data_IF_147483205189
#
_entry.id   IF_147483205189
#
_cell.length_a   1.000
_cell.length_b   1.000
_cell.length_c   1.000
_cell.angle_alpha   90.00
_cell.angle_beta   90.00
_cell.angle_gamma   90.00
#
_symmetry.space_group_name_H-M   'P 1'
#
loop_
_entity.id
_entity.type
_entity.pdbx_description
1 polymer ?
#
# COMPACT_ATOMS: atom_id res chain seq x y z
N UNK A 1 -23.46 1.15 47.08
CA UNK A 1 -22.86 -0.34 46.83
C UNK A 1 -23.42 -2.01 47.60
N UNK A 2 -24.22 -2.63 46.31
CA UNK A 2 -24.91 -3.71 47.14
C UNK A 2 -23.59 -4.53 47.28
N UNK A 3 -23.75 -5.69 48.81
CA UNK A 3 -22.72 -6.41 49.44
C UNK A 3 -22.64 -7.46 48.47
N UNK A 4 -22.90 -8.03 46.97
CA UNK A 4 -22.51 -8.52 46.16
C UNK A 4 -21.63 -8.51 44.96
N UNK A 5 -20.79 -6.94 45.03
CA UNK A 5 -20.09 -6.74 43.98
C UNK A 5 -18.83 -7.30 43.74
N UNK A 6 -18.70 -8.31 43.06
CA UNK A 6 -17.30 -9.30 42.52
C UNK A 6 -16.30 -8.53 41.68
N UNK A 7 -15.48 -7.81 42.23
CA UNK A 7 -14.23 -7.18 41.41
C UNK A 7 -13.45 -8.07 41.22
N UNK A 8 -12.39 -7.95 39.79
CA UNK A 8 -11.33 -8.56 39.56
C UNK A 8 -10.38 -8.02 39.74
N UNK A 9 -9.50 -8.82 40.64
CA UNK A 9 -8.29 -7.90 41.49
C UNK A 9 -6.80 -8.74 41.23
N UNK A 10 -5.84 -8.13 41.08
CA UNK A 10 -4.67 -9.36 41.59
C UNK A 10 -4.04 -8.69 42.44
N UNK A 11 -3.57 -9.82 43.19
CA UNK A 11 -2.36 -10.04 44.24
C UNK A 11 -1.56 -9.66 43.87
N UNK A 12 -0.35 -8.60 44.59
CA UNK A 12 1.07 -8.24 44.31
C UNK A 12 1.88 -8.74 45.78
N UNK A 13 1.19 -8.95 46.94
CA UNK A 13 2.18 -9.79 47.72
C UNK A 13 1.00 -10.21 48.87
N UNK A 14 1.72 -11.40 48.93
CA UNK A 14 0.78 -12.31 50.01
C UNK A 14 1.36 -13.09 51.19
N UNK A 15 1.38 -12.24 52.43
CA UNK A 15 1.93 -12.52 53.27
C UNK A 15 0.94 -13.41 54.49
N UNK A 16 1.42 -14.68 54.09
CA UNK A 16 0.80 -15.97 55.56
C UNK A 16 0.77 -15.35 56.63
N UNK A 17 2.06 -15.19 56.90
CA UNK A 17 2.29 -15.07 58.85
C UNK A 17 1.84 -14.05 59.40
N UNK A 18 1.60 -12.86 58.64
CA UNK A 18 0.44 -11.74 58.93
C UNK A 18 -1.05 -12.26 58.83
N UNK A 19 -1.47 -13.02 57.69
CA UNK A 19 -2.33 -12.99 57.42
C UNK A 19 -3.03 -12.09 56.60
N UNK A 20 -2.22 -11.43 55.68
CA UNK A 20 -2.10 -10.03 55.16
C UNK A 20 -2.12 -10.15 53.46
N UNK A 21 -3.04 -9.40 52.97
CA UNK A 21 -2.80 -9.75 51.00
C UNK A 21 -2.98 -8.30 50.81
N UNK A 22 -1.50 -7.69 50.31
CA UNK A 22 -1.97 -6.74 49.18
C UNK A 22 -2.51 -6.66 47.99
N UNK A 23 -3.41 -6.00 47.32
CA UNK A 23 -4.23 -5.88 46.10
C UNK A 23 -4.29 -4.74 45.32
N UNK A 24 -3.89 -5.00 44.14
CA UNK A 24 -3.90 -3.80 43.45
C UNK A 24 -5.64 -3.94 42.38
N UNK A 25 -5.84 -2.64 42.25
CA UNK A 25 -7.12 -2.64 41.02
C UNK A 25 -6.26 -2.10 39.77
N UNK A 26 -5.51 -1.26 39.35
CA UNK A 26 -4.82 -0.29 38.94
C UNK A 26 -3.95 -1.92 37.70
N UNK A 27 -3.35 -2.47 38.49
CA UNK A 27 -2.37 -3.54 37.41
C UNK A 27 -3.50 -4.66 36.67
N UNK A 28 -4.15 -4.76 36.97
CA UNK A 28 -4.98 -5.53 35.88
C UNK A 28 -5.69 -4.40 34.59
N UNK A 29 -5.57 -3.36 34.45
CA UNK A 29 -5.53 -2.38 33.65
C UNK A 29 -4.43 -2.16 33.02
N UNK A 30 -2.78 -1.81 33.53
CA UNK A 30 -2.14 -1.31 33.05
C UNK A 30 -1.45 -2.76 32.04
N UNK A 31 -1.66 -4.02 32.70
CA UNK A 31 -1.10 -4.85 31.75
C UNK A 31 -2.37 -5.67 30.99
N UNK A 32 -3.09 -5.35 30.61
CA UNK A 32 -3.96 -5.40 29.09
C UNK A 32 -3.50 -4.47 28.41
N UNK A 33 -3.29 -3.27 29.18
CA UNK A 33 -2.64 -2.10 27.71
C UNK A 33 -1.43 -2.36 27.48
N UNK A 34 -0.17 -2.97 28.07
CA UNK A 34 0.98 -2.86 28.51
C UNK A 34 1.43 -4.19 27.42
N UNK A 35 0.54 -4.93 27.30
CA UNK A 35 0.84 -6.46 26.26
C UNK A 35 0.09 -5.82 24.89
N UNK A 36 -1.22 -5.21 24.86
CA UNK A 36 -1.20 -4.71 23.49
C UNK A 36 -0.34 -3.54 23.40
N UNK A 37 0.17 -2.56 24.03
CA UNK A 37 1.15 -1.47 23.43
C UNK A 37 2.42 -2.78 23.33
N UNK A 38 2.96 -3.97 23.72
CA UNK A 38 3.95 -4.70 23.03
C UNK A 38 3.67 -5.13 21.92
N UNK A 39 2.76 -5.67 21.65
CA UNK A 39 2.25 -6.01 20.09
C UNK A 39 2.45 -5.05 19.21
N UNK A 40 1.59 -4.00 19.75
CA UNK A 40 1.60 -3.27 18.76
C UNK A 40 2.90 -2.05 18.02
N UNK A 41 3.46 -2.27 18.97
CA UNK A 41 4.92 -1.90 19.13
C UNK A 41 5.84 -2.60 18.31
N UNK A 42 5.42 -4.30 18.44
CA UNK A 42 6.42 -5.11 17.78
C UNK A 42 5.71 -4.86 15.86
N UNK A 43 4.35 -4.53 15.88
CA UNK A 43 4.05 -4.44 14.75
C UNK A 43 4.58 -2.94 13.68
N UNK A 44 4.57 -2.19 14.66
CA UNK A 44 5.31 -0.99 14.01
C UNK A 44 6.64 -0.69 13.84
N UNK A 45 7.59 -1.51 14.70
CA UNK A 45 8.99 -2.03 14.44
C UNK A 45 8.87 -2.64 13.14
N UNK A 46 8.23 -3.86 13.08
CA UNK A 46 8.40 -4.49 11.29
C UNK A 46 7.63 -3.62 10.31
N UNK A 47 6.93 -2.88 10.74
CA UNK A 47 6.58 -1.93 9.64
C UNK A 47 7.37 -1.12 9.19
N UNK A 48 8.01 -0.35 10.23
CA UNK A 48 9.19 0.69 9.80
C UNK A 48 10.61 0.41 9.18
N UNK A 49 10.89 -1.45 9.58
CA UNK A 49 11.81 -1.90 9.03
C UNK A 49 11.80 -2.38 7.27
N UNK A 50 10.42 -2.78 7.05
CA UNK A 50 9.45 -3.10 5.54
C UNK A 50 9.52 -1.76 4.77
N UNK A 51 9.25 -0.58 5.23
CA UNK A 51 9.75 0.49 4.81
C UNK A 51 10.64 0.89 4.54
N UNK A 52 12.04 0.90 5.43
CA UNK A 52 13.44 1.48 4.65
C UNK A 52 13.64 0.53 4.28
N UNK A 53 13.63 -0.83 4.09
CA UNK A 53 14.10 -1.93 2.71
C UNK A 53 13.58 -1.64 1.56
N UNK A 54 12.23 -0.56 1.74
CA UNK A 54 11.50 -0.86 0.16
C UNK A 54 12.01 0.50 -0.35
N UNK A 55 12.29 1.77 0.77
CA UNK A 55 12.94 2.86 0.04
C UNK A 55 13.94 2.95 -0.29
N UNK A 56 15.19 1.56 0.57
CA UNK A 56 16.36 1.44 -0.25
C UNK A 56 16.30 0.81 -1.00
N UNK A 57 15.52 -0.09 -1.77
CA UNK A 57 15.88 -0.66 -2.79
C UNK A 57 15.14 -0.07 -3.91
N UNK A 58 13.99 1.15 -3.74
CA UNK A 58 13.93 1.94 -5.15
C UNK A 58 14.45 3.06 -4.99
N UNK A 59 15.99 3.32 -4.03
CA UNK A 59 17.03 4.46 -4.03
C UNK A 59 18.03 3.53 -5.10
N UNK A 60 18.51 2.18 -4.95
CA UNK A 60 18.89 1.35 -5.51
C UNK A 60 18.68 0.98 -7.00
N UNK A 61 17.35 1.26 -7.17
CA UNK A 61 17.03 0.68 -8.47
C UNK A 61 17.10 1.76 -9.45
N UNK A 62 16.64 3.32 -9.25
CA UNK A 62 17.22 4.92 -9.68
C UNK A 62 18.29 4.84 -9.92
N UNK A 63 19.48 4.83 -8.86
CA UNK A 63 20.39 4.79 -9.34
C UNK A 63 21.03 3.60 -10.35
N UNK A 64 20.41 2.70 -10.28
CA UNK A 64 21.01 1.99 -10.74
C UNK A 64 20.48 1.70 -12.67
N UNK A 65 19.32 2.51 -12.74
CA UNK A 65 18.63 2.47 -14.27
C UNK A 65 19.44 4.03 -14.84
N UNK A 66 19.65 4.64 -14.51
CA UNK A 66 20.90 6.20 -14.66
C UNK A 66 21.84 5.72 -15.01
N UNK A 67 22.38 5.05 -14.50
CA UNK A 67 23.94 4.68 -14.77
C UNK A 67 24.52 3.41 -15.37
N UNK A 68 23.43 2.47 -15.22
CA UNK A 68 23.57 0.78 -15.87
C UNK A 68 23.08 1.42 -17.68
N UNK A 69 22.22 1.44 -17.58
CA UNK A 69 21.32 1.98 -18.79
C UNK A 69 22.34 3.05 -20.03
N UNK A 70 23.19 3.94 -19.85
CA UNK A 70 23.96 4.75 -20.34
C UNK A 70 25.41 3.91 -21.19
N UNK A 71 25.92 2.99 -20.31
CA UNK A 71 26.67 2.14 -20.72
C UNK A 71 26.35 0.89 -21.70
N UNK A 72 25.11 0.91 -21.92
CA UNK A 72 24.25 -0.44 -23.06
C UNK A 72 23.88 0.71 -24.04
N UNK A 73 23.55 1.67 -24.08
CA UNK A 73 23.45 2.96 -25.28
C UNK A 73 24.54 3.43 -25.50
N UNK A 74 25.42 3.66 -24.83
CA UNK A 74 27.30 4.03 -25.35
C UNK A 74 27.76 2.63 -25.99
N UNK A 75 27.41 1.48 -26.03
CA UNK A 75 27.62 0.33 -26.67
C UNK A 75 26.77 -0.20 -27.66
N UNK A 76 25.45 0.48 -27.75
CA UNK A 76 24.76 0.33 -28.63
C UNK A 76 24.79 1.42 -30.21
N UNK A 77 25.68 2.52 -29.08
CA UNK A 77 26.00 3.91 -30.41
C UNK A 77 27.42 3.10 -31.02
N UNK A 78 28.37 2.86 -29.96
CA UNK A 78 29.51 2.18 -30.83
C UNK A 78 29.30 1.19 -31.91
N UNK A 79 28.21 0.20 -31.66
CA UNK A 79 27.85 -0.83 -32.79
C UNK A 79 27.28 -0.43 -33.82
N UNK A 80 26.88 0.68 -34.07
CA UNK A 80 26.08 1.56 -34.93
C UNK A 80 27.44 2.36 -35.76
N UNK A 81 28.16 2.78 -35.28
CA UNK A 81 29.16 3.65 -35.71
C UNK A 81 30.33 2.77 -36.12
N UNK A 82 30.45 1.68 -35.88
CA UNK A 82 31.42 0.70 -35.99
C UNK A 82 31.06 -0.53 -37.49
N UNK A 83 30.12 -0.22 -37.78
CA UNK A 83 29.26 -0.45 -38.63
C UNK A 83 28.57 0.09 -40.10
N UNK A 84 29.35 0.89 -40.75
CA UNK A 84 29.23 1.23 -42.00
C UNK A 84 29.41 -0.01 -43.18
N UNK A 85 27.88 -0.09 -43.63
CA UNK A 85 27.65 -0.85 -45.10
C UNK A 85 27.68 -2.49 -45.56
N UNK A 86 27.02 -3.02 -45.51
CA UNK A 86 26.41 -4.26 -46.60
C UNK A 86 25.14 -4.59 -46.65
N UNK A 87 24.28 -5.06 -47.60
CA UNK A 87 22.76 -4.39 -47.94
C UNK A 87 21.98 -5.53 -47.65
N UNK A 88 20.64 -4.91 -47.38
CA UNK A 88 19.53 -4.91 -48.14
C UNK A 88 19.15 -6.25 -48.27
N UNK A 89 17.70 -7.33 -47.46
CA UNK A 89 16.84 -8.12 -47.84
C UNK A 89 15.23 -7.88 -47.82
N UNK A 90 14.74 -7.60 -49.01
CA UNK A 90 13.46 -7.06 -49.04
C UNK A 90 12.37 -7.61 -48.12
N UNK A 91 11.11 -7.31 -47.72
CA UNK A 91 9.77 -7.80 -48.30
C UNK A 91 9.04 -6.76 -47.50
N UNK A 92 7.88 -6.14 -48.33
CA UNK A 92 6.62 -6.35 -48.29
C UNK A 92 5.30 -5.44 -47.26
N UNK A 93 4.76 -4.48 -48.40
CA UNK A 93 3.36 -4.81 -48.71
C UNK A 93 2.88 -3.14 -47.75
N UNK A 94 1.48 -2.57 -48.22
CA UNK A 94 0.54 -2.03 -48.31
C UNK A 94 0.66 -0.85 -47.33
N UNK A 95 0.19 0.40 -48.17
CA UNK A 95 -1.28 1.39 -48.02
C UNK A 95 -2.18 0.76 -47.69
N UNK A 96 -3.53 1.22 -47.00
CA UNK A 96 -4.24 2.21 -47.52
C UNK A 96 -5.10 2.66 -46.11
N UNK A 97 -5.22 4.17 -46.60
CA UNK A 97 -6.25 4.71 -45.82
C UNK A 97 -7.53 4.66 -45.29
N UNK A 98 -7.54 5.38 -44.20
CA UNK A 98 -9.09 5.92 -43.88
C UNK A 98 -9.69 6.37 -42.06
N UNK A 99 -10.08 7.60 -42.04
CA UNK A 99 -10.64 8.30 -40.97
C UNK A 99 -12.03 7.72 -40.66
N UNK A 100 -12.29 7.83 -39.57
CA UNK A 100 -13.73 7.94 -38.70
C UNK A 100 -14.37 7.09 -38.98
N UNK A 101 -15.60 6.67 -37.90
CA UNK A 101 -16.48 7.18 -36.99
C UNK A 101 -16.92 5.74 -35.71
N UNK A 102 -16.66 6.63 -34.90
CA UNK A 102 -17.58 6.46 -33.35
C UNK A 102 -18.65 5.34 -33.28
N UNK A 103 -18.73 4.90 -31.94
CA UNK A 103 -20.25 4.62 -30.82
C UNK A 103 -19.72 3.06 -30.86
N UNK A 104 -19.49 2.73 -29.64
CA UNK A 104 -19.29 1.97 -28.64
C UNK A 104 -18.63 1.84 -27.85
N UNK A 105 -18.24 3.18 -27.39
CA UNK A 105 -17.25 3.13 -26.22
C UNK A 105 -17.51 4.01 -25.05
N UNK A 106 -18.68 3.34 -24.42
CA UNK A 106 -19.35 4.44 -22.98
C UNK A 106 -19.56 3.88 -21.43
N UNK A 107 -19.17 2.34 -22.12
CA UNK A 107 -19.31 1.05 -21.15
C UNK A 107 -18.52 0.56 -20.20
N UNK A 108 -17.37 0.93 -20.97
CA UNK A 108 -16.00 0.07 -20.66
C UNK A 108 -14.41 0.93 -20.32
N UNK A 109 -14.66 1.87 -20.43
CA UNK A 109 -13.62 3.03 -20.74
C UNK A 109 -13.62 3.46 -19.01
N UNK A 110 -14.73 3.62 -18.24
CA UNK A 110 -15.02 4.37 -16.35
C UNK A 110 -14.68 3.14 -15.70
N UNK A 111 -14.80 1.88 -16.24
CA UNK A 111 -14.70 0.68 -15.16
C UNK A 111 -13.12 0.56 -14.56
N UNK A 112 -11.99 0.64 -16.12
CA UNK A 112 -10.42 0.85 -16.16
C UNK A 112 -10.02 2.06 -15.45
N UNK A 113 -10.33 3.12 -15.74
CA UNK A 113 -10.00 4.49 -15.20
C UNK A 113 -10.03 4.27 -13.60
N UNK A 114 -10.90 4.34 -12.86
CA UNK A 114 -11.49 3.61 -11.39
C UNK A 114 -10.49 2.83 -11.23
N UNK A 115 -9.85 1.62 -11.54
CA UNK A 115 -9.23 0.97 -11.25
C UNK A 115 -7.69 1.37 -11.08
N UNK A 116 -7.08 1.84 -12.14
CA UNK A 116 -5.83 2.56 -12.40
C UNK A 116 -6.07 3.79 -11.08
N UNK A 117 -7.17 4.17 -10.56
CA UNK A 117 -6.60 5.82 -9.77
C UNK A 117 -6.57 5.21 -8.51
N UNK A 118 -5.28 6.04 -7.55
CA UNK A 118 -4.90 5.97 -6.06
C UNK A 118 -6.56 5.89 -5.63
N UNK A 119 -6.00 5.28 -4.24
CA UNK A 119 -7.08 5.24 -2.93
C UNK A 119 -7.08 7.09 -2.87
N UNK A 120 -6.67 7.84 -2.89
CA UNK A 120 -6.42 9.09 -2.36
C UNK A 120 -7.24 9.85 -3.68
N UNK A 121 -7.10 9.42 -4.79
CA UNK A 121 -8.00 9.61 -6.18
C UNK A 121 -9.27 9.69 -6.02
N UNK A 122 -9.74 7.94 -5.41
CA UNK A 122 -10.66 7.34 -5.69
C UNK A 122 -11.95 8.26 -4.24
N UNK A 123 -11.09 8.29 -2.93
CA UNK A 123 -11.68 9.11 -2.12
C UNK A 123 -12.11 10.32 -2.38
N UNK A 124 -11.11 11.78 -3.07
CA UNK A 124 -11.22 12.70 -3.51
C UNK A 124 -12.44 12.54 -4.33
N UNK A 125 -12.64 11.63 -5.40
CA UNK A 125 -14.03 11.56 -6.41
C UNK A 125 -15.12 11.32 -5.34
N UNK A 126 -15.03 10.42 -4.46
CA UNK A 126 -16.05 10.03 -3.36
C UNK A 126 -16.33 11.21 -2.64
N UNK A 127 -15.92 12.21 -2.37
CA UNK A 127 -16.09 13.09 -1.41
C UNK A 127 -16.58 14.23 -2.47
N UNK A 128 -16.54 14.28 -3.62
CA UNK A 128 -16.96 15.20 -4.56
C UNK A 128 -18.39 14.47 -4.72
N UNK A 129 -18.82 13.28 -5.20
CA UNK A 129 -19.47 12.73 -4.96
C UNK A 129 -20.59 12.38 -4.35
N UNK A 130 -20.52 13.12 -2.95
CA UNK A 130 -21.23 13.22 -1.89
C UNK A 130 -21.35 11.65 -1.09
N UNK A 131 -20.83 10.88 -1.29
CA UNK A 131 -20.85 9.47 -0.48
C UNK A 131 -20.52 9.29 0.57
N UNK A 132 -21.04 9.43 1.19
CA UNK A 132 -21.19 9.47 2.94
C UNK A 132 -20.39 7.64 3.56
N UNK A 133 -19.54 7.75 4.18
CA UNK A 133 -18.54 6.95 4.76
C UNK A 133 -17.56 6.74 3.81
N UNK A 134 -17.37 7.08 2.55
CA UNK A 134 -15.80 7.26 2.35
C UNK A 134 -14.79 6.81 2.72
N UNK A 135 -14.38 7.43 3.92
CA UNK A 135 -13.26 7.18 4.73
C UNK A 135 -13.14 5.54 5.55
N UNK A 136 -13.86 4.47 5.35
CA UNK A 136 -13.96 3.71 6.17
C UNK A 136 -14.05 2.37 4.85
N UNK A 137 -14.12 2.89 3.54
CA UNK A 137 -13.98 1.70 2.63
C UNK A 137 -13.14 1.50 2.00
N UNK A 138 -12.76 0.44 1.38
CA UNK A 138 -11.63 -0.43 1.00
C UNK A 138 -11.74 0.35 -0.60
N UNK A 139 -10.35 0.03 -0.48
CA UNK A 139 -10.36 0.66 -2.98
C UNK A 139 -11.48 0.12 -3.70
N UNK A 140 -11.08 -1.53 -3.26
CA UNK A 140 -12.29 -2.34 -4.43
C UNK A 140 -14.00 -1.69 -4.01
N UNK A 141 -14.48 -1.65 -2.55
CA UNK A 141 -16.20 -1.01 -2.66
C UNK A 141 -15.68 0.90 -2.77
N UNK A 142 -14.86 1.55 -2.61
CA UNK A 142 -14.91 2.85 -3.11
C UNK A 142 -15.24 2.65 -4.53
N UNK A 143 -14.15 2.10 -5.11
CA UNK A 143 -14.97 1.47 -7.20
C UNK A 143 -16.17 1.97 -6.98
N UNK A 144 -16.79 0.03 -6.39
CA UNK A 144 -17.77 -0.14 -6.71
C UNK A 144 -19.00 0.83 -6.39
N UNK A 145 -18.59 1.60 -5.65
CA UNK A 145 -19.70 2.79 -5.78
C UNK A 145 -19.80 3.83 -6.23
N UNK A 146 -18.44 3.87 -6.80
CA UNK A 146 -18.35 5.15 -7.43
C UNK A 146 -18.39 4.59 -9.31
N UNK A 147 -18.65 3.33 -9.32
CA UNK A 147 -19.35 2.59 -10.74
C UNK A 147 -20.61 2.92 -10.97
N UNK A 148 -21.29 2.67 -9.61
CA UNK A 148 -22.66 2.60 -9.63
C UNK A 148 -23.28 4.08 -9.89
#
# INVERSE_FOLDING_TARGET
PSMDDTLVVRVIEFNKDAKRILVSHTDIWKEAERAQNSEEDSNRKKQATNTSKFVDKMNKGGERSTMGELDVLANLKAKMEAAPAAPKKEAKKAEPKAKKVEDATAKVEVSSDLNSMTVAQLKALAKEKGIEGYTTLKKAELIDVLSK
#
